data_IF_464116672053
#
_entry.id   IF_464116672053
#
_cell.length_a   1.000
_cell.length_b   1.000
_cell.length_c   1.000
_cell.angle_alpha   90.00
_cell.angle_beta   90.00
_cell.angle_gamma   90.00
#
_symmetry.space_group_name_H-M   'P 1'
#
loop_
_entity.id
_entity.type
_entity.pdbx_description
1 polymer ?
#
# COMPACT_ATOMS: atom_id res chain seq x y z
N UNK A 1 28.85 36.49 -38.35
CA UNK A 1 29.63 36.43 -38.00
C UNK A 1 30.00 37.75 -36.61
N UNK A 2 29.58 37.68 -35.29
CA UNK A 2 29.64 36.71 -34.39
C UNK A 2 28.51 37.15 -33.34
N UNK A 3 27.28 37.66 -33.54
CA UNK A 3 26.43 37.76 -32.14
C UNK A 3 26.05 36.66 -31.46
N UNK A 4 26.12 35.63 -32.07
CA UNK A 4 25.57 34.33 -31.59
C UNK A 4 26.72 33.61 -30.44
N UNK A 5 27.75 34.51 -30.31
CA UNK A 5 28.77 33.77 -29.22
C UNK A 5 28.41 34.25 -27.88
N UNK A 6 27.96 35.67 -27.81
CA UNK A 6 28.11 35.83 -26.15
C UNK A 6 26.84 35.45 -25.25
N UNK A 7 25.55 35.12 -26.55
CA UNK A 7 24.41 34.81 -25.87
C UNK A 7 24.61 33.41 -24.77
N UNK A 8 25.62 32.65 -25.54
CA UNK A 8 25.97 31.20 -25.30
C UNK A 8 26.63 31.24 -23.85
N UNK A 9 27.48 32.50 -23.51
CA UNK A 9 28.44 31.94 -22.72
C UNK A 9 27.62 32.98 -21.51
N UNK A 10 26.47 33.29 -21.14
CA UNK A 10 25.30 33.89 -20.13
C UNK A 10 24.47 33.01 -19.51
N UNK A 11 23.66 31.29 -20.61
CA UNK A 11 23.45 30.61 -20.25
C UNK A 11 23.79 29.23 -19.38
N UNK A 12 25.54 29.40 -19.21
CA UNK A 12 26.24 28.57 -18.73
C UNK A 12 26.18 29.24 -17.42
N UNK A 13 25.87 30.19 -16.98
CA UNK A 13 26.02 30.81 -15.44
C UNK A 13 24.70 30.81 -14.71
N UNK A 14 23.67 29.86 -14.92
CA UNK A 14 22.36 29.75 -14.38
C UNK A 14 22.48 28.10 -14.78
N UNK A 15 23.25 27.44 -15.00
CA UNK A 15 22.86 25.63 -14.19
C UNK A 15 22.50 26.10 -12.41
N UNK A 16 21.80 25.37 -12.47
CA UNK A 16 21.64 25.19 -10.98
C UNK A 16 22.73 24.31 -10.57
N UNK A 17 23.49 24.37 -9.69
CA UNK A 17 25.02 23.91 -9.02
C UNK A 17 24.27 22.36 -8.69
N UNK A 18 24.31 21.22 -9.04
CA UNK A 18 24.38 20.26 -9.09
C UNK A 18 24.52 19.32 -7.46
N UNK A 19 23.57 20.17 -6.27
CA UNK A 19 23.40 18.86 -5.86
C UNK A 19 22.57 17.86 -5.90
N UNK A 20 23.63 17.30 -6.68
CA UNK A 20 22.84 15.66 -7.05
C UNK A 20 22.66 14.94 -5.87
N UNK A 21 22.26 14.83 -4.50
CA UNK A 21 21.96 14.33 -3.63
C UNK A 21 22.37 12.72 -4.29
N UNK A 22 23.42 12.06 -3.63
CA UNK A 22 23.85 11.16 -4.44
C UNK A 22 23.11 9.95 -3.77
N UNK A 23 22.12 9.68 -2.53
CA UNK A 23 21.61 9.25 -2.15
C UNK A 23 19.98 9.85 -2.16
N UNK A 24 19.22 10.19 -2.49
CA UNK A 24 18.06 10.90 -2.70
C UNK A 24 16.82 10.25 -1.55
N UNK A 25 16.70 8.90 -1.40
CA UNK A 25 16.38 7.67 -0.98
C UNK A 25 16.91 8.20 0.41
N UNK A 26 17.87 8.90 1.28
CA UNK A 26 18.84 9.19 2.69
C UNK A 26 17.96 10.25 3.14
N UNK A 27 16.65 10.96 2.51
CA UNK A 27 15.99 12.16 2.52
C UNK A 27 15.22 11.83 3.50
N UNK A 28 14.62 10.38 3.80
CA UNK A 28 13.57 9.81 4.29
C UNK A 28 13.87 9.37 5.62
N UNK A 29 14.63 8.95 6.03
CA UNK A 29 15.43 8.44 7.38
C UNK A 29 15.46 9.52 8.26
N UNK A 30 16.37 10.91 7.33
CA UNK A 30 16.94 12.04 7.94
C UNK A 30 15.02 12.86 8.86
N UNK A 31 14.44 13.06 8.04
CA UNK A 31 13.29 13.41 8.13
C UNK A 31 12.68 12.61 9.29
N UNK A 32 12.40 11.59 9.18
CA UNK A 32 12.37 10.96 10.61
C UNK A 32 12.82 10.75 11.46
N UNK A 33 14.18 10.90 11.44
CA UNK A 33 14.96 11.18 12.59
C UNK A 33 14.73 12.87 13.32
N UNK A 34 14.83 13.94 12.04
CA UNK A 34 14.36 15.57 12.36
C UNK A 34 13.32 15.39 13.33
N UNK A 35 12.07 14.71 12.49
CA UNK A 35 10.77 14.96 13.61
C UNK A 35 10.99 14.04 14.82
N UNK A 36 11.25 12.88 15.25
CA UNK A 36 11.52 12.18 16.09
C UNK A 36 12.02 13.35 17.55
N UNK A 37 13.36 13.90 16.27
CA UNK A 37 14.17 14.70 17.79
C UNK A 37 13.07 15.85 18.35
N UNK A 38 12.11 16.56 17.08
CA UNK A 38 11.41 17.93 17.82
C UNK A 38 9.95 17.09 18.68
N UNK A 39 10.11 18.41 19.82
CA UNK A 39 9.21 18.09 21.14
C UNK A 39 7.79 17.59 20.79
N UNK A 40 7.44 18.60 19.58
CA UNK A 40 6.44 19.01 19.30
C UNK A 40 5.49 18.23 18.43
N UNK A 41 6.58 17.45 17.53
CA UNK A 41 5.88 16.43 16.93
C UNK A 41 6.51 15.01 16.92
N UNK A 42 7.02 14.84 17.34
CA UNK A 42 7.35 13.58 18.56
C UNK A 42 6.56 12.31 18.74
N UNK A 43 5.42 12.97 19.60
CA UNK A 43 4.86 11.94 19.79
C UNK A 43 3.58 11.26 18.33
N UNK A 44 3.14 12.03 17.55
CA UNK A 44 2.34 11.92 16.27
C UNK A 44 3.37 11.25 15.57
N UNK A 45 4.64 11.47 15.52
CA UNK A 45 5.87 11.09 14.33
C UNK A 45 5.65 9.54 14.88
N UNK A 46 5.79 9.41 16.70
CA UNK A 46 6.15 7.62 16.96
C UNK A 46 5.14 7.06 16.66
N UNK A 47 3.98 7.39 16.99
CA UNK A 47 3.11 6.39 16.58
C UNK A 47 2.39 6.51 15.28
N UNK A 48 2.73 7.03 14.33
CA UNK A 48 2.30 7.24 12.73
C UNK A 48 3.18 6.47 11.99
N UNK A 49 4.36 6.41 12.45
CA UNK A 49 6.24 5.35 12.07
C UNK A 49 5.57 4.34 12.83
N UNK A 50 5.09 3.92 14.31
CA UNK A 50 4.55 2.46 14.12
C UNK A 50 3.48 1.72 13.62
N UNK A 51 2.26 2.66 13.49
CA UNK A 51 1.46 2.61 12.85
C UNK A 51 1.70 1.68 11.48
N UNK A 52 2.40 2.92 10.49
CA UNK A 52 3.18 2.40 9.44
C UNK A 52 3.94 0.71 9.32
N UNK A 53 4.49 0.76 10.28
CA UNK A 53 5.31 -0.54 10.37
C UNK A 53 4.79 -1.31 10.81
N UNK A 54 3.51 -1.58 12.28
CA UNK A 54 3.05 -2.82 12.49
C UNK A 54 1.59 -3.06 11.62
N UNK A 55 0.96 -2.36 11.14
CA UNK A 55 -0.30 -2.28 10.59
C UNK A 55 -0.22 -2.38 8.99
N UNK A 56 1.22 -1.81 7.95
CA UNK A 56 1.01 -2.15 7.16
C UNK A 56 2.48 -2.67 6.27
N UNK A 57 3.62 -2.34 7.02
CA UNK A 57 5.03 -3.24 6.88
C UNK A 57 4.96 -4.77 7.12
N UNK A 58 4.68 -4.81 8.25
CA UNK A 58 4.63 -6.30 8.71
C UNK A 58 3.72 -7.39 8.04
N UNK A 59 2.42 -6.69 7.56
CA UNK A 59 1.78 -7.60 6.93
C UNK A 59 2.07 -7.65 5.61
N UNK A 60 2.75 -6.51 4.70
CA UNK A 60 3.07 -6.35 3.21
C UNK A 60 4.08 -7.39 3.53
N UNK A 61 5.10 -7.53 4.24
CA UNK A 61 6.29 -8.64 4.14
C UNK A 61 5.78 -9.92 4.58
N UNK A 62 4.52 -10.31 5.17
CA UNK A 62 4.08 -11.33 5.58
C UNK A 62 3.65 -11.82 4.42
N UNK A 63 2.91 -11.01 3.78
CA UNK A 63 1.91 -11.77 2.39
C UNK A 63 2.53 -11.42 1.64
N UNK A 64 3.34 -10.99 1.36
CA UNK A 64 4.57 -10.98 -0.05
C UNK A 64 5.42 -11.95 0.15
N UNK A 65 5.95 -12.69 1.16
CA UNK A 65 6.69 -13.65 1.65
C UNK A 65 6.00 -14.73 1.68
N UNK A 66 4.87 -14.92 2.12
CA UNK A 66 4.11 -15.86 1.67
C UNK A 66 3.55 -16.38 0.49
N UNK A 67 3.36 -15.39 -0.21
CA UNK A 67 2.97 -15.23 -1.81
C UNK A 67 4.50 -15.85 -2.70
N UNK A 68 5.29 -15.17 -2.42
CA UNK A 68 7.10 -15.99 -3.26
C UNK A 68 6.79 -17.15 -3.00
N UNK A 69 7.40 -17.73 -1.43
CA UNK A 69 7.24 -18.99 -1.26
C UNK A 69 5.88 -19.88 -1.69
N UNK A 70 5.06 -19.72 -2.22
CA UNK A 70 3.78 -19.91 -2.67
C UNK A 70 4.08 -19.88 -3.86
N UNK A 71 4.24 -19.00 -4.81
CA UNK A 71 4.40 -19.06 -6.33
C UNK A 71 5.59 -20.33 -6.39
N UNK A 72 6.85 -20.10 -5.57
CA UNK A 72 7.97 -20.81 -6.02
C UNK A 72 7.36 -22.40 -5.90
N UNK A 73 6.80 -22.62 -4.79
CA UNK A 73 6.18 -23.96 -4.27
C UNK A 73 5.48 -24.32 -5.59
N UNK A 74 4.50 -23.68 -5.98
CA UNK A 74 3.88 -24.02 -7.09
C UNK A 74 4.01 -23.93 -8.16
N UNK A 75 5.30 -22.94 -8.52
CA UNK A 75 5.67 -23.30 -10.30
C UNK A 75 6.59 -24.45 -10.13
N UNK A 76 6.80 -25.37 -9.27
CA UNK A 76 6.97 -26.61 -9.39
C UNK A 76 5.87 -27.75 -9.65
N UNK A 77 4.48 -27.28 -9.50
CA UNK A 77 3.23 -27.72 -9.53
C UNK A 77 2.65 -27.33 -10.24
N UNK A 78 2.75 -27.26 -11.80
CA UNK A 78 2.19 -26.55 -13.16
C UNK A 78 0.79 -26.48 -13.25
N UNK A 79 -0.13 -26.84 -12.65
CA UNK A 79 -1.55 -26.90 -12.58
C UNK A 79 -2.12 -25.53 -12.04
N UNK A 80 -1.76 -24.84 -11.10
CA UNK A 80 -2.52 -23.62 -10.11
C UNK A 80 -2.24 -22.68 -10.64
N UNK A 81 -0.77 -22.26 -11.30
CA UNK A 81 0.02 -20.95 -12.38
C UNK A 81 -0.59 -21.45 -13.56
N UNK A 82 -0.94 -21.85 -14.32
CA UNK A 82 -1.94 -22.10 -15.28
C UNK A 82 -3.12 -21.90 -15.19
N UNK A 83 -3.69 -22.22 -13.84
CA UNK A 83 -5.21 -21.67 -13.93
C UNK A 83 -5.43 -19.96 -13.70
N UNK A 84 -4.62 -19.31 -12.66
CA UNK A 84 -4.59 -17.79 -12.69
C UNK A 84 -4.04 -17.56 -13.83
N UNK A 85 -3.20 -17.52 -15.06
CA UNK A 85 -2.67 -17.07 -15.96
C UNK A 85 -3.82 -17.55 -17.39
N UNK A 86 -5.02 -18.43 -17.39
CA UNK A 86 -5.47 -19.09 -17.97
C UNK A 86 -6.99 -18.21 -18.31
N UNK A 87 -7.52 -17.56 -17.16
CA UNK A 87 -8.49 -16.49 -17.92
C UNK A 87 -8.96 -15.68 -16.73
N UNK A 88 -9.00 -14.31 -17.53
CA UNK A 88 -9.72 -13.11 -17.07
C UNK A 88 -10.40 -12.94 -15.73
N UNK A 89 -11.44 -13.96 -15.99
CA UNK A 89 -12.49 -14.01 -14.95
C UNK A 89 -11.62 -14.74 -13.39
N UNK A 90 -11.00 -15.88 -13.42
CA UNK A 90 -10.28 -16.48 -12.25
C UNK A 90 -9.65 -15.01 -11.61
N UNK A 91 -8.90 -14.58 -12.35
CA UNK A 91 -7.77 -13.53 -11.82
C UNK A 91 -8.73 -12.40 -11.17
N UNK A 92 -9.83 -11.62 -11.38
CA UNK A 92 -11.04 -10.82 -10.64
C UNK A 92 -11.66 -11.27 -9.67
N UNK A 93 -11.80 -13.15 -9.80
CA UNK A 93 -11.92 -13.43 -8.21
C UNK A 93 -10.86 -14.19 -7.17
N UNK A 94 -9.88 -14.48 -7.27
CA UNK A 94 -8.60 -14.30 -6.89
C UNK A 94 -8.03 -13.35 -6.06
N UNK A 95 -8.39 -12.32 -7.32
CA UNK A 95 -8.27 -10.48 -6.60
C UNK A 95 -8.72 -10.10 -6.15
N UNK A 96 -10.19 -10.14 -5.98
CA UNK A 96 -11.55 -9.95 -4.72
C UNK A 96 -11.52 -10.72 -3.62
N UNK A 97 -11.14 -12.14 -3.53
CA UNK A 97 -10.44 -13.06 -2.24
C UNK A 97 -9.43 -12.11 -1.63
N UNK A 98 -8.26 -12.16 -2.08
CA UNK A 98 -7.04 -11.10 -1.64
C UNK A 98 -7.50 -10.08 -0.97
N UNK A 99 -8.08 -9.54 -1.44
CA UNK A 99 -8.93 -8.14 -1.29
C UNK A 99 -9.48 -8.12 0.21
N UNK A 100 -10.21 -9.56 0.35
CA UNK A 100 -11.48 -9.82 1.92
C UNK A 100 -9.86 -9.74 2.93
N UNK A 101 -8.69 -9.88 2.67
CA UNK A 101 -7.93 -10.56 3.67
C UNK A 101 -7.80 -9.22 4.32
N UNK A 102 -7.88 -8.98 5.59
CA UNK A 102 -7.53 -7.50 6.43
C UNK A 102 -6.21 -7.15 6.32
N UNK A 103 -6.23 -5.79 6.39
CA UNK A 103 -5.06 -4.98 6.10
C UNK A 103 -4.43 -4.63 4.77
N UNK A 104 -3.34 -4.18 4.37
CA UNK A 104 -3.29 -3.62 2.89
C UNK A 104 -2.79 -4.54 1.81
N UNK A 105 -1.65 -5.57 2.56
CA UNK A 105 -1.18 -6.79 1.69
C UNK A 105 -1.64 -7.57 0.33
N UNK A 106 -2.88 -7.91 0.91
CA UNK A 106 -3.67 -8.55 -0.96
C UNK A 106 -3.73 -7.51 -1.70
N UNK A 107 -4.23 -6.28 -1.74
CA UNK A 107 -4.39 -5.33 -2.82
C UNK A 107 -2.73 -5.31 -2.96
N UNK A 108 -1.87 -5.05 -2.19
CA UNK A 108 -0.12 -4.65 -2.54
C UNK A 108 0.27 -6.13 -3.45
N UNK A 109 0.05 -7.29 -3.21
CA UNK A 109 0.40 -8.17 -4.38
C UNK A 109 0.22 -8.15 -5.49
N UNK A 110 -1.78 -7.70 -5.62
CA UNK A 110 -2.28 -7.99 -6.40
C UNK A 110 -1.73 -6.47 -7.16
N UNK A 111 -1.32 -5.36 -7.02
CA UNK A 111 -0.94 -4.48 -7.84
C UNK A 111 0.65 -4.73 -8.48
N UNK A 112 1.35 -5.39 -7.48
CA UNK A 112 2.79 -5.53 -7.86
C UNK A 112 2.37 -6.55 -9.04
N UNK A 113 1.68 -7.59 -9.23
CA UNK A 113 1.10 -8.38 -10.40
C UNK A 113 0.49 -7.87 -11.61
N UNK A 114 0.03 -6.69 -11.68
CA UNK A 114 -0.87 -5.76 -12.33
C UNK A 114 0.55 -5.19 -13.11
N UNK A 115 1.65 -4.69 -12.27
CA UNK A 115 2.62 -3.68 -12.82
C UNK A 115 3.41 -4.80 -13.14
N UNK A 116 3.63 -6.22 -13.15
CA UNK A 116 4.23 -7.05 -13.77
C UNK A 116 4.04 -7.81 -14.71
N UNK A 117 2.73 -6.92 -15.32
CA UNK A 117 1.82 -7.62 -15.95
C UNK A 117 1.06 -8.82 -16.27
N UNK A 118 1.20 -9.65 -14.62
CA UNK A 118 0.49 -10.57 -14.64
C UNK A 118 -0.98 -11.03 -14.52
N UNK A 119 -1.50 -9.45 -14.47
CA UNK A 119 -3.46 -9.54 -14.26
C UNK A 119 -3.60 -8.40 -14.60
N UNK A 120 -4.84 -8.58 -15.06
CA UNK A 120 -5.14 -7.27 -15.77
C UNK A 120 -6.29 -5.90 -14.86
N UNK A 121 -6.46 -4.88 -15.59
CA UNK A 121 -6.71 -3.77 -14.95
C UNK A 121 -8.41 -4.18 -13.69
N UNK A 122 -9.10 -5.03 -14.07
CA UNK A 122 -10.27 -5.56 -13.70
C UNK A 122 -10.02 -6.27 -12.20
N UNK A 123 -8.58 -6.88 -12.11
CA UNK A 123 -8.39 -7.21 -11.05
C UNK A 123 -7.96 -6.25 -9.63
N UNK A 124 -7.35 -5.59 -10.51
CA UNK A 124 -7.00 -3.77 -9.56
C UNK A 124 -8.47 -3.48 -8.94
N UNK A 125 -9.25 -3.17 -9.44
CA UNK A 125 -10.40 -2.66 -9.46
C UNK A 125 -11.51 -3.77 -8.39
N UNK A 126 -11.11 -5.36 -8.57
CA UNK A 126 -11.65 -6.16 -7.82
C UNK A 126 -11.40 -6.14 -6.84
N UNK A 127 -9.89 -6.12 -6.52
CA UNK A 127 -9.16 -6.01 -5.14
C UNK A 127 -9.37 -4.95 -4.77
N UNK A 128 -9.25 -3.97 -4.89
CA UNK A 128 -9.68 -2.20 -4.17
C UNK A 128 -10.99 -2.13 -3.64
N UNK A 129 -11.89 -3.13 -4.68
CA UNK A 129 -13.20 -2.58 -4.04
C UNK A 129 -13.75 -3.78 -3.31
N UNK A 130 -13.25 -4.65 -2.81
CA UNK A 130 -13.16 -5.89 -1.76
C UNK A 130 -12.98 -5.92 -0.94
N UNK A 131 -11.58 -4.62 -0.25
CA UNK A 131 -10.53 -4.30 1.16
C UNK A 131 -11.44 -3.45 1.69
N UNK A 132 -11.40 -4.08 2.94
CA UNK A 132 -11.35 -2.95 4.29
C UNK A 132 -10.34 -2.06 4.82
N UNK A 133 -9.33 -2.79 4.46
CA UNK A 133 -7.60 -2.47 4.59
C UNK A 133 -7.90 -2.65 6.77
N UNK A 134 -7.39 -2.04 7.50
CA UNK A 134 -7.34 -2.33 8.80
C UNK A 134 -9.17 -2.20 9.89
N UNK A 135 -9.58 -1.32 8.89
CA UNK A 135 -11.05 -1.34 9.51
C UNK A 135 -11.71 -2.65 9.23
N UNK A 136 -10.96 -3.43 8.94
CA UNK A 136 -12.18 -5.32 8.74
C UNK A 136 -11.58 -5.82 10.12
N UNK A 137 -10.29 -5.26 10.44
CA UNK A 137 -10.18 -5.96 12.07
C UNK A 137 -10.76 -5.91 13.14
N UNK A 138 -10.89 -4.23 13.33
CA UNK A 138 -11.98 -3.32 14.18
C UNK A 138 -13.35 -4.27 13.78
N UNK A 139 -13.88 -4.29 12.68
CA UNK A 139 -15.34 -4.54 12.68
C UNK A 139 -15.61 -5.90 13.07
N UNK A 140 -14.46 -6.98 12.55
CA UNK A 140 -14.75 -8.38 13.05
C UNK A 140 -14.47 -8.46 14.51
N UNK A 141 -13.72 -7.54 15.03
CA UNK A 141 -13.56 -7.76 16.55
C UNK A 141 -14.72 -6.90 17.17
N UNK A 142 -15.24 -6.06 17.26
CA UNK A 142 -16.19 -5.44 17.40
C UNK A 142 -17.48 -6.24 17.53
N UNK A 143 -18.23 -6.49 15.58
CA UNK A 143 -18.85 -6.66 15.67
C UNK A 143 -18.96 -8.26 14.62
N UNK A 144 -18.36 -9.00 14.94
CA UNK A 144 -18.14 -10.82 13.92
C UNK A 144 -19.32 -10.87 12.84
N UNK A 145 -20.13 -10.48 13.44
CA UNK A 145 -21.45 -10.42 12.12
C UNK A 145 -22.16 -10.55 11.16
N UNK A 146 -21.54 -8.30 11.95
CA UNK A 146 -21.49 -7.62 10.78
C UNK A 146 -20.66 -7.86 9.99
N UNK A 147 -19.20 -7.72 10.28
CA UNK A 147 -17.63 -7.79 9.89
C UNK A 147 -17.62 -9.00 8.56
N UNK A 148 -18.35 -10.05 9.10
CA UNK A 148 -18.47 -11.31 7.90
C UNK A 148 -19.25 -10.73 7.09
N UNK A 149 -20.53 -10.27 7.51
CA UNK A 149 -21.07 -9.81 6.57
C UNK A 149 -20.96 -9.06 5.06
N UNK A 150 -20.30 -7.73 5.96
CA UNK A 150 -19.41 -6.63 4.59
C UNK A 150 -18.71 -7.12 3.72
N UNK A 151 -17.34 -8.23 4.43
CA UNK A 151 -16.41 -8.32 3.93
C UNK A 151 -16.87 -9.57 2.53
N UNK A 152 -17.90 -10.43 2.98
CA UNK A 152 -18.54 -10.93 1.90
C UNK A 152 -19.31 -10.64 0.96
N UNK A 153 -19.96 -9.11 1.18
CA UNK A 153 -20.70 -8.39 -0.01
C UNK A 153 -19.63 -7.82 -0.71
N UNK A 154 -18.16 -7.08 0.08
CA UNK A 154 -17.33 -6.84 -0.86
C UNK A 154 -16.40 -7.73 -1.51
N UNK A 155 -16.39 -9.03 -1.36
CA UNK A 155 -15.84 -10.00 -2.48
C UNK A 155 -16.99 -10.17 -3.69
N UNK A 156 -18.26 -10.32 -3.27
CA UNK A 156 -19.66 -10.56 -4.24
C UNK A 156 -18.92 -8.67 -4.81
N UNK A 157 -19.28 -7.39 -4.60
CA UNK A 157 -19.07 -6.64 -5.42
C UNK A 157 -18.07 -6.21 -5.87
N UNK A 158 -16.80 -6.47 -5.00
CA UNK A 158 -15.35 -6.51 -5.99
C UNK A 158 -15.42 -7.62 -7.38
N UNK A 159 -15.52 -8.68 -7.24
CA UNK A 159 -15.97 -9.62 -8.04
C UNK A 159 -16.63 -8.81 -9.07
N UNK A 160 -17.87 -8.46 -9.06
CA UNK A 160 -18.31 -8.12 -10.08
C UNK A 160 -18.03 -7.00 -10.80
N UNK A 161 -17.86 -6.14 -10.17
CA UNK A 161 -17.36 -4.68 -10.59
C UNK A 161 -15.96 -4.91 -11.14
N UNK A 162 -14.93 -5.97 -11.21
CA UNK A 162 -13.74 -6.23 -11.80
C UNK A 162 -14.83 -6.96 -12.87
N UNK A 163 -14.95 -7.73 -13.18
CA UNK A 163 -15.77 -8.76 -13.88
C UNK A 163 -16.18 -7.68 -15.39
N UNK A 164 -16.91 -6.56 -14.45
CA UNK A 164 -17.86 -5.81 -15.77
C UNK A 164 -16.94 -4.81 -16.43
N UNK A 165 -15.57 -4.41 -15.44
CA UNK A 165 -14.36 -3.53 -16.01
C UNK A 165 -13.72 -4.51 -16.80
N UNK A 166 -13.43 -5.54 -16.93
CA UNK A 166 -12.83 -6.42 -17.43
C UNK A 166 -13.78 -6.89 -19.11
N UNK A 167 -14.73 -6.39 -19.29
CA UNK A 167 -15.92 -6.17 -20.53
C UNK A 167 -15.85 -5.02 -21.14
N UNK A 168 -15.58 -4.23 -20.64
CA UNK A 168 -15.12 -2.57 -21.26
C UNK A 168 -13.67 -2.19 -21.59
N UNK A 169 -12.58 -2.88 -21.22
CA UNK A 169 -11.33 -2.71 -20.64
C UNK A 169 -10.52 -3.91 -21.05
N UNK A 170 -9.51 -3.61 -21.81
CA UNK A 170 -8.52 -4.51 -22.14
C UNK A 170 -7.73 -5.16 -20.48
N UNK A 171 -6.61 -6.21 -20.20
CA UNK A 171 -6.24 -6.45 -19.45
C UNK A 171 -4.87 -5.27 -18.92
N UNK A 172 -3.93 -4.55 -19.90
CA UNK A 172 -3.56 -3.80 -20.13
C UNK A 172 -3.96 -2.54 -20.39
N UNK A 173 -4.93 -1.98 -20.09
CA UNK A 173 -5.65 -0.62 -19.73
C UNK A 173 -5.13 0.09 -18.44
N UNK A 174 -4.07 1.36 -18.87
CA UNK A 174 -3.67 2.42 -17.46
C UNK A 174 -2.58 1.48 -17.43
N UNK A 175 -1.80 0.24 -18.04
CA UNK A 175 -0.91 -0.28 -17.32
C UNK A 175 0.60 0.75 -17.38
N UNK A 176 1.68 1.57 -16.82
CA UNK A 176 2.71 1.97 -16.85
C UNK A 176 3.07 1.38 -17.86
N UNK A 177 3.53 1.78 -19.29
CA UNK A 177 4.78 1.70 -20.51
C UNK A 177 6.00 1.76 -19.46
N UNK A 178 6.95 0.64 -20.17
CA UNK A 178 8.25 0.92 -19.29
C UNK A 178 8.69 1.76 -20.05
N UNK A 179 9.60 2.79 -19.69
CA UNK A 179 10.43 3.47 -19.81
C UNK A 179 11.48 2.88 -20.73
N UNK A 180 11.26 2.93 -22.20
CA UNK A 180 12.29 2.56 -22.95
C UNK A 180 13.71 3.41 -22.89
N UNK A 181 14.76 2.47 -21.89
CA UNK A 181 15.85 2.82 -22.19
C UNK A 181 16.19 2.76 -23.68
N UNK A 182 16.49 3.25 -23.95
CA UNK A 182 16.74 3.86 -25.60
C UNK A 182 17.17 2.65 -26.10
N UNK A 183 16.14 1.89 -27.23
CA UNK A 183 16.93 0.90 -28.22
C UNK A 183 17.72 1.10 -28.96
N UNK A 184 19.23 1.44 -28.63
CA UNK A 184 20.67 0.84 -29.08
C UNK A 184 21.43 -0.16 -29.42
N UNK A 185 20.84 -0.93 -30.36
CA UNK A 185 21.59 -2.09 -30.24
C UNK A 185 23.43 -2.16 -29.83
N UNK A 186 22.78 -3.38 -28.62
CA UNK A 186 23.92 -3.84 -28.47
C UNK A 186 23.77 -5.35 -28.19
N UNK A 187 23.90 -6.29 -28.82
CA UNK A 187 23.28 -7.86 -28.43
C UNK A 187 25.17 -7.97 -28.70
N UNK A 188 24.80 -8.50 -27.28
CA UNK A 188 26.39 -8.90 -26.64
C UNK A 188 26.88 -8.04 -25.43
N UNK A 189 25.81 -7.54 -24.49
CA UNK A 189 26.47 -6.77 -23.19
C UNK A 189 25.76 -7.04 -22.26
N UNK A 190 25.96 -8.68 -21.18
CA UNK A 190 25.07 -9.00 -20.35
C UNK A 190 26.00 -8.05 -19.37
N UNK A 191 25.30 -6.77 -18.78
CA UNK A 191 25.75 -6.05 -17.77
C UNK A 191 25.18 -6.57 -17.02
N UNK A 192 25.52 -7.43 -15.95
CA UNK A 192 26.00 -7.85 -14.57
C UNK A 192 25.73 -6.34 -14.17
N UNK A 193 24.45 -5.70 -13.32
CA UNK A 193 24.62 -4.52 -12.60
C UNK A 193 25.48 -4.95 -11.42
N UNK A 194 27.19 -4.68 -11.45
CA UNK A 194 27.60 -4.81 -10.15
C UNK A 194 27.34 -4.17 -9.23
N UNK A 195 26.53 -4.64 -8.02
CA UNK A 195 26.60 -4.16 -6.91
C UNK A 195 27.76 -3.41 -6.29
N UNK A 196 27.96 -2.65 -5.48
CA UNK A 196 28.95 -1.90 -4.69
C UNK A 196 29.01 -3.15 -3.85
N UNK A 197 30.31 -3.05 -2.92
CA UNK A 197 30.35 -4.07 -1.56
C UNK A 197 29.91 -3.60 -0.34
N UNK A 198 29.34 -2.08 -0.36
CA UNK A 198 28.37 -1.65 0.55
C UNK A 198 26.55 -2.21 0.19
N UNK A 199 26.28 -1.61 -0.96
CA UNK A 199 25.16 -1.99 -1.69
C UNK A 199 24.64 -3.70 -1.69
N UNK A 200 25.65 -5.05 -1.27
CA UNK A 200 25.29 -6.14 -1.32
C UNK A 200 25.43 -6.41 -0.02
N UNK A 201 25.96 -5.66 1.11
CA UNK A 201 25.59 -5.82 2.25
C UNK A 201 24.67 -5.47 2.67
N UNK A 202 24.30 -4.36 2.40
CA UNK A 202 22.73 -3.60 2.96
C UNK A 202 21.54 -4.37 2.63
N UNK A 203 21.23 -5.18 1.38
CA UNK A 203 20.84 -5.99 0.82
C UNK A 203 20.92 -7.43 1.44
N UNK A 204 21.75 -7.88 1.47
CA UNK A 204 21.59 -8.88 2.58
C UNK A 204 21.41 -8.94 4.50
N UNK A 205 21.70 -7.44 4.82
CA UNK A 205 21.09 -7.01 6.33
C UNK A 205 19.96 -7.04 5.99
N UNK A 206 19.20 -6.28 5.28
CA UNK A 206 17.99 -6.09 4.88
C UNK A 206 16.99 -7.30 5.23
N UNK A 207 17.71 -8.20 3.89
CA UNK A 207 17.20 -9.84 4.00
C UNK A 207 17.54 -11.03 5.40
N UNK A 208 18.20 -10.04 6.21
CA UNK A 208 18.32 -10.70 7.64
C UNK A 208 17.37 -10.56 8.17
N UNK A 209 17.21 -9.19 8.85
CA UNK A 209 16.45 -8.05 9.31
C UNK A 209 15.22 -8.62 9.16
N UNK A 210 14.37 -8.77 7.53
CA UNK A 210 13.34 -9.38 7.64
C UNK A 210 13.11 -10.85 7.89
N UNK A 211 14.12 -11.82 7.96
CA UNK A 211 14.19 -13.24 8.09
C UNK A 211 13.85 -13.42 8.99
N UNK A 212 14.45 -12.42 10.24
CA UNK A 212 14.11 -12.75 11.84
C UNK A 212 12.71 -11.97 12.43
N UNK A 213 12.82 -11.24 11.56
CA UNK A 213 11.60 -10.13 12.40
C UNK A 213 10.03 -10.61 12.10
N UNK A 214 9.86 -11.25 10.34
CA UNK A 214 8.47 -11.19 9.68
C UNK A 214 7.91 -12.09 10.99
N UNK A 215 8.28 -12.89 11.30
CA UNK A 215 7.23 -14.00 11.93
C UNK A 215 7.07 -13.17 13.79
N UNK A 216 7.83 -12.67 14.42
CA UNK A 216 7.47 -12.01 15.62
C UNK A 216 6.94 -10.67 15.38
N UNK A 217 7.28 -10.16 14.14
CA UNK A 217 6.53 -8.67 13.97
C UNK A 217 4.91 -9.22 13.27
N UNK A 218 4.60 -9.97 12.80
CA UNK A 218 3.55 -10.25 12.26
C UNK A 218 2.47 -11.21 13.29
N UNK A 219 3.08 -11.91 14.71
CA UNK A 219 2.67 -11.58 15.91
C UNK A 219 2.17 -10.95 16.28
N UNK A 220 3.34 -9.64 16.74
CA UNK A 220 2.79 -8.39 17.19
C UNK A 220 1.33 -7.46 16.33
N UNK A 221 1.78 -7.12 15.39
CA UNK A 221 0.91 -6.43 14.36
C UNK A 221 -0.79 -7.55 14.52
N UNK A 222 -0.88 -8.77 14.34
CA UNK A 222 -2.03 -9.49 14.75
C UNK A 222 -2.59 -8.80 15.66
N UNK A 223 -1.96 -9.27 16.87
CA UNK A 223 -2.26 -8.71 18.14
C UNK A 223 -2.78 -7.42 18.08
N UNK A 224 -1.90 -6.40 17.93
CA UNK A 224 -2.46 -4.94 17.66
C UNK A 224 -3.73 -4.51 17.05
N UNK A 225 -3.70 -5.52 15.92
CA UNK A 225 -5.52 -5.20 14.51
C UNK A 225 -6.12 -5.59 15.77
N UNK A 226 -6.07 -6.17 16.51
CA UNK A 226 -7.38 -6.98 17.50
C UNK A 226 -7.55 -5.93 18.73
N UNK A 227 -6.68 -4.52 18.25
CA UNK A 227 -6.70 -3.81 19.79
C UNK A 227 -6.34 -4.33 21.14
N UNK A 228 -5.35 -5.46 20.94
CA UNK A 228 -4.81 -6.18 22.34
C UNK A 228 -4.14 -5.16 23.25
N UNK A 229 -3.67 -4.31 24.09
CA UNK A 229 -3.30 -4.32 24.65
C UNK A 229 -1.51 -4.85 25.05
N UNK A 230 -0.48 -4.58 23.78
CA UNK A 230 0.28 -5.57 24.41
C UNK A 230 1.59 -5.01 25.47
N UNK A 231 1.34 -3.43 25.57
CA UNK A 231 2.08 -3.01 26.58
C UNK A 231 2.09 -3.75 27.95
N UNK A 232 0.41 -3.54 27.75
CA UNK A 232 0.07 -4.04 29.26
C UNK A 232 -0.42 -5.67 29.56
N UNK A 233 -0.06 -6.19 28.55
CA UNK A 233 -0.18 -7.80 28.28
C UNK A 233 1.46 -8.70 28.39
N UNK A 234 2.38 -7.88 28.48
CA UNK A 234 3.46 -7.77 28.61
C UNK A 234 4.43 -7.11 30.26
N UNK A 235 3.55 -6.54 30.49
CA UNK A 235 4.19 -5.53 32.06
C UNK A 235 4.76 -4.28 31.35
N UNK A 236 5.11 -4.24 30.29
CA UNK A 236 5.56 -2.84 29.27
C UNK A 236 5.13 -1.79 30.15
N UNK A 237 6.43 -0.61 29.77
CA UNK A 237 6.08 0.53 30.03
C UNK A 237 5.36 1.40 29.17
N UNK A 238 4.01 2.03 28.85
CA UNK A 238 3.36 2.88 28.11
C UNK A 238 4.06 3.49 26.62
N UNK A 239 3.87 2.95 26.25
CA UNK A 239 4.30 3.01 24.67
C UNK A 239 5.60 2.39 24.30
N UNK A 240 6.20 1.38 24.60
CA UNK A 240 7.11 0.81 24.19
C UNK A 240 6.82 0.00 23.08
N UNK A 241 6.16 -0.15 22.40
CA UNK A 241 5.70 -1.20 21.43
C UNK A 241 5.91 -0.41 19.96
N UNK A 242 4.99 1.44 20.50
CA UNK A 242 5.25 2.05 20.05
C UNK A 242 6.43 2.91 19.15
N UNK A 243 7.24 2.87 20.31
CA UNK A 243 8.76 3.12 20.20
C UNK A 243 9.29 1.71 19.50
N UNK A 244 8.94 1.02 19.36
CA UNK A 244 10.12 -0.57 19.01
C UNK A 244 9.27 -0.43 17.61
N UNK A 245 7.79 -0.10 17.12
CA UNK A 245 7.67 0.06 15.84
C UNK A 245 8.73 1.15 15.42
N UNK A 246 8.42 2.23 15.79
CA UNK A 246 9.60 3.55 14.83
C UNK A 246 10.96 3.39 14.88
N UNK A 247 11.41 2.80 15.71
CA UNK A 247 12.77 2.34 15.71
C UNK A 247 12.81 1.50 14.14
N UNK A 248 11.89 0.38 14.11
CA UNK A 248 12.20 -0.78 13.07
C UNK A 248 11.91 -0.07 11.64
N UNK A 249 10.87 1.13 11.96
CA UNK A 249 10.78 2.00 10.81
C UNK A 249 12.04 2.62 10.44
N UNK A 250 12.63 3.21 11.56
CA UNK A 250 13.66 3.96 11.03
C UNK A 250 14.65 3.21 11.09
N UNK A 251 14.98 1.97 10.97
CA UNK A 251 16.26 0.88 10.24
C UNK A 251 15.87 0.51 9.20
N UNK A 252 14.69 -0.05 8.84
CA UNK A 252 13.91 -0.71 7.62
C UNK A 252 14.55 0.13 6.47
N UNK A 253 13.92 1.86 6.91
CA UNK A 253 14.32 3.08 5.82
C UNK A 253 15.61 3.39 5.45
N UNK A 254 16.48 3.29 6.70
CA UNK A 254 17.87 3.42 6.24
C UNK A 254 18.48 2.14 5.91
N UNK A 255 18.43 0.99 6.20
CA UNK A 255 18.37 -0.54 5.18
C UNK A 255 18.23 0.00 3.86
N UNK A 256 17.37 0.73 3.30
CA UNK A 256 16.83 0.95 1.73
C UNK A 256 17.01 1.90 1.39
N UNK A 257 17.90 3.12 2.18
CA UNK A 257 18.30 4.31 1.44
C UNK A 257 19.56 3.78 1.13
N UNK A 258 20.45 2.98 1.87
CA UNK A 258 21.72 3.06 1.38
C UNK A 258 21.84 1.11 0.14
N UNK A 259 20.25 0.68 -0.40
CA UNK A 259 20.69 0.20 -1.80
C UNK A 259 20.19 1.52 -2.34
N UNK A 260 21.21 0.67 -3.81
CA UNK A 260 20.90 1.69 -4.86
C UNK A 260 19.25 2.75 -5.73
N UNK A 261 19.58 3.56 -6.08
CA UNK A 261 18.57 3.91 -7.20
C UNK A 261 18.22 2.65 -7.96
N UNK A 262 17.72 2.03 -7.92
CA UNK A 262 17.48 0.35 -8.66
C UNK A 262 16.01 1.76 -9.86
N UNK A 263 16.28 1.27 -11.20
CA UNK A 263 15.83 1.65 -12.17
C UNK A 263 14.09 1.54 -12.08
N UNK A 264 13.21 2.05 -13.59
CA UNK A 264 11.87 2.14 -13.41
C UNK A 264 11.30 0.64 -12.39
N UNK A 265 10.49 1.20 -11.91
CA UNK A 265 9.82 0.50 -10.42
C UNK A 265 9.29 -1.20 -11.45
N UNK A 266 8.77 -1.03 -11.95
CA UNK A 266 8.17 -2.24 -13.48
C UNK A 266 9.84 -3.04 -13.40
N UNK A 267 11.32 -3.19 -13.27
CA UNK A 267 12.20 -3.94 -13.04
C UNK A 267 12.90 -4.56 -11.87
N UNK A 268 11.98 -3.35 -10.69
CA UNK A 268 12.19 -3.59 -8.97
C UNK A 268 11.05 -4.59 -8.89
N UNK A 269 10.18 -4.67 -9.45
CA UNK A 269 8.89 -5.83 -8.66
C UNK A 269 8.99 -7.17 -10.26
N UNK A 270 9.39 -6.44 -11.07
CA UNK A 270 9.40 -8.17 -12.30
C UNK A 270 10.14 -9.05 -11.22
N UNK A 271 9.53 -10.27 -11.70
CA UNK A 271 10.21 -11.32 -11.01
C UNK A 271 11.45 -11.97 -12.27
N UNK A 272 11.07 -11.78 -13.17
CA UNK A 272 11.88 -12.18 -14.29
C UNK A 272 13.39 -11.47 -14.52
N UNK A 273 13.41 -10.21 -14.21
CA UNK A 273 14.66 -9.73 -14.21
C UNK A 273 15.29 -9.30 -12.73
N UNK A 274 14.71 -9.96 -11.60
CA UNK A 274 15.45 -10.06 -10.90
C UNK A 274 16.45 -11.28 -10.68
N UNK A 275 17.92 -11.21 -10.51
CA UNK A 275 18.64 -12.56 -10.71
C UNK A 275 18.03 -13.38 -9.87
N UNK A 276 18.28 -14.70 -10.59
CA UNK A 276 17.77 -16.11 -10.12
C UNK A 276 18.09 -16.71 -9.38
N UNK A 277 19.20 -16.12 -8.56
CA UNK A 277 19.79 -16.59 -7.00
C UNK A 277 19.78 -15.79 -5.72
N UNK A 278 18.48 -14.79 -5.58
CA UNK A 278 18.28 -13.96 -4.83
C UNK A 278 17.01 -14.69 -4.08
N UNK A 279 16.78 -14.78 -2.87
CA UNK A 279 16.24 -16.08 -2.00
C UNK A 279 14.72 -15.13 -1.76
N UNK A 280 13.84 -15.87 -1.64
CA UNK A 280 12.51 -15.15 -1.82
C UNK A 280 12.24 -14.54 -0.39
N UNK A 281 12.89 -14.58 0.30
CA UNK A 281 12.78 -13.45 1.68
C UNK A 281 13.30 -12.26 1.28
N UNK A 282 14.54 -12.28 0.42
CA UNK A 282 14.93 -10.91 0.49
C UNK A 282 14.28 -10.15 -0.92
N UNK A 283 13.82 -11.25 -1.39
CA UNK A 283 12.89 -10.30 -2.38
C UNK A 283 11.73 -9.45 -1.71
N UNK A 284 11.22 -9.94 -1.20
CA UNK A 284 9.90 -9.62 0.09
C UNK A 284 10.42 -8.64 0.49
N UNK A 285 11.81 -8.69 1.25
CA UNK A 285 12.19 -7.60 1.52
C UNK A 285 12.16 -6.55 1.36
N UNK A 286 12.56 -6.69 -0.45
CA UNK A 286 13.00 -5.10 -1.08
C UNK A 286 11.60 -4.12 -1.56
N UNK A 287 10.58 -5.53 -1.71
CA UNK A 287 9.23 -5.15 -2.28
C UNK A 287 8.52 -4.54 -1.20
N UNK A 288 8.68 -5.24 0.11
CA UNK A 288 7.76 -4.53 1.17
C UNK A 288 9.17 -2.77 1.94
N UNK A 289 9.94 -2.87 1.46
CA UNK A 289 10.66 -1.55 2.00
C UNK A 289 10.39 -0.58 1.26
N UNK A 290 10.40 -0.90 -0.16
CA UNK A 290 9.89 -0.05 -1.05
C UNK A 290 8.14 0.65 -1.14
N UNK A 291 7.68 -0.14 -0.70
CA UNK A 291 6.03 0.18 -0.40
C UNK A 291 5.82 0.78 1.26
N UNK A 292 6.56 0.31 1.97
CA UNK A 292 6.82 1.24 3.58
C UNK A 292 7.68 2.64 3.66
N UNK A 293 8.44 3.08 2.73
CA UNK A 293 8.67 3.97 1.70
C UNK A 293 7.78 5.25 1.52
N UNK A 294 6.96 4.51 0.56
CA UNK A 294 5.79 5.10 0.26
C UNK A 294 4.37 5.59 1.09
N UNK A 295 4.72 4.32 2.10
CA UNK A 295 3.24 4.85 3.04
C UNK A 295 3.22 5.04 4.05
N UNK A 296 4.96 5.20 4.77
CA UNK A 296 5.41 5.98 5.49
C UNK A 296 5.21 7.57 5.44
N UNK A 297 5.81 8.24 4.11
CA UNK A 297 5.54 9.30 3.67
C UNK A 297 4.35 9.75 3.66
N UNK A 298 3.14 9.11 3.08
CA UNK A 298 1.91 9.22 3.42
C UNK A 298 1.35 9.60 4.35
N UNK A 299 1.33 8.70 5.39
CA UNK A 299 1.03 8.77 6.19
C UNK A 299 1.82 9.70 7.35
N UNK A 300 2.84 10.28 6.89
CA UNK A 300 3.71 11.29 7.93
C UNK A 300 2.50 12.83 7.25
N UNK A 301 2.77 12.96 5.87
CA UNK A 301 2.06 13.78 5.30
C UNK A 301 0.89 14.01 5.96
N UNK A 302 0.00 12.89 5.68
CA UNK A 302 -1.55 12.92 6.18
C UNK A 302 -1.47 13.55 7.61
N UNK A 303 -1.15 12.72 8.83
CA UNK A 303 -1.15 13.01 9.97
C UNK A 303 -0.50 14.00 10.86
N UNK A 304 0.30 14.76 10.12
CA UNK A 304 1.03 16.20 10.69
C UNK A 304 0.00 17.22 10.22
N UNK A 305 -0.62 17.13 8.42
CA UNK A 305 -1.58 17.76 8.25
C UNK A 305 -2.98 17.91 9.06
N UNK A 306 -3.40 16.80 9.15
CA UNK A 306 -4.30 16.73 9.97
C UNK A 306 -4.02 17.88 11.54
N UNK A 307 -2.49 16.96 12.05
CA UNK A 307 -2.37 18.10 13.29
C UNK A 307 -2.05 19.21 13.41
N UNK A 308 -1.48 19.65 12.55
CA UNK A 308 -1.65 21.14 12.18
C UNK A 308 -3.23 21.95 11.83
N UNK A 309 -3.68 21.51 11.25
CA UNK A 309 -5.26 22.04 10.58
C UNK A 309 -6.18 21.46 11.78
N UNK A 310 -6.28 21.32 12.45
CA UNK A 310 -7.13 21.08 14.01
C UNK A 310 -8.55 20.61 13.25
N UNK A 311 -8.90 19.91 12.18
CA UNK A 311 -9.71 19.79 11.98
C UNK A 311 -10.28 18.52 12.39
N UNK A 312 -11.30 18.23 12.61
CA UNK A 312 -12.24 16.97 13.34
C UNK A 312 -13.28 16.27 12.37
N UNK A 313 -12.81 15.38 11.91
CA UNK A 313 -13.64 14.67 10.63
C UNK A 313 -14.60 14.13 11.77
N UNK A 314 -14.65 13.70 13.08
CA UNK A 314 -15.43 12.69 13.50
C UNK A 314 -17.18 13.58 13.90
N UNK A 315 -16.62 15.04 14.27
CA UNK A 315 -17.70 16.08 14.69
C UNK A 315 -18.21 16.52 13.48
N UNK A 316 -17.53 15.97 12.00
CA UNK A 316 -18.29 17.67 11.17
C UNK A 316 -19.13 16.61 10.07
N UNK A 317 -19.01 14.77 10.12
CA UNK A 317 -20.03 14.00 9.68
C UNK A 317 -20.99 13.20 10.71
N UNK A 318 -21.30 13.91 11.83
CA UNK A 318 -22.60 13.45 12.57
C UNK A 318 -24.32 13.81 12.24
N UNK A 319 -24.89 13.08 12.25
CA UNK A 319 -26.07 13.80 12.09
C UNK A 319 -26.53 14.02 10.11
N UNK A 320 -26.40 13.54 9.38
CA UNK A 320 -26.29 13.94 7.98
C UNK A 320 -27.69 13.39 7.26
N UNK A 321 -28.17 12.16 7.82
CA UNK A 321 -29.61 11.49 7.45
C UNK A 321 -29.15 10.68 6.39
N UNK A 322 -29.64 11.45 5.38
CA UNK A 322 -29.62 10.87 3.97
C UNK A 322 -28.45 11.17 3.32
N UNK A 323 -27.57 11.72 3.49
CA UNK A 323 -26.43 11.90 3.32
C UNK A 323 -25.28 11.07 3.62
N UNK A 324 -25.56 10.47 4.70
CA UNK A 324 -24.82 9.25 5.31
C UNK A 324 -23.95 8.25 4.69
N UNK A 325 -24.67 8.13 3.56
CA UNK A 325 -23.83 6.91 2.40
C UNK A 325 -22.96 7.80 1.55
N UNK A 326 -23.02 8.54 1.05
CA UNK A 326 -22.24 9.72 0.82
C UNK A 326 -21.18 10.43 1.42
N UNK A 327 -21.39 10.85 2.76
CA UNK A 327 -20.19 10.68 3.62
C UNK A 327 -19.20 9.55 3.84
N UNK A 328 -19.72 8.66 3.85
CA UNK A 328 -19.20 7.59 3.83
C UNK A 328 -18.28 6.66 3.33
N UNK A 329 -18.67 7.11 1.59
CA UNK A 329 -18.07 6.76 0.15
C UNK A 329 -17.20 7.75 -0.03
N UNK A 330 -17.07 8.87 0.46
CA UNK A 330 -16.37 10.59 0.37
C UNK A 330 -15.10 10.36 1.52
N UNK A 331 -15.00 9.72 2.71
CA UNK A 331 -14.33 9.07 3.27
C UNK A 331 -13.71 8.45 2.98
N UNK A 332 -14.28 7.13 2.30
CA UNK A 332 -13.58 5.88 1.87
C UNK A 332 -12.47 5.95 0.73
N UNK A 333 -12.91 7.52 -0.13
CA UNK A 333 -11.83 7.43 -1.52
C UNK A 333 -10.55 8.13 -0.89
N UNK A 334 -10.52 8.80 0.60
CA UNK A 334 -9.24 8.95 1.27
C UNK A 334 -8.60 8.40 1.65
N UNK A 335 -6.94 8.09 0.83
CA UNK A 335 -6.16 7.33 1.26
C UNK A 335 -5.85 7.40 2.71
N UNK A 336 -5.61 5.90 2.96
CA UNK A 336 -5.45 5.70 4.84
C UNK A 336 -5.99 4.70 5.39
N UNK A 337 -5.82 4.38 6.68
CA UNK A 337 -6.20 3.61 7.68
C UNK A 337 -7.58 4.19 8.75
N UNK A 338 -6.98 5.75 8.66
CA UNK A 338 -7.07 6.78 9.66
C UNK A 338 -8.86 7.03 9.34
N UNK A 339 -9.04 7.59 8.61
CA UNK A 339 -10.59 7.84 8.21
C UNK A 339 -11.43 6.61 7.97
N UNK A 340 -10.67 5.63 7.16
CA UNK A 340 -12.04 4.34 7.55
C UNK A 340 -11.61 4.11 8.71
N UNK A 341 -11.17 3.32 9.89
CA UNK A 341 -10.97 3.03 11.27
C UNK A 341 -12.38 4.28 12.13
N UNK A 342 -12.29 5.72 11.79
CA UNK A 342 -13.26 6.20 11.89
C UNK A 342 -14.66 5.77 11.32
N UNK A 343 -14.96 5.88 10.26
CA UNK A 343 -16.20 5.62 9.98
C UNK A 343 -16.35 4.07 10.30
N UNK A 344 -15.86 3.34 10.44
CA UNK A 344 -16.21 2.30 11.49
C UNK A 344 -16.47 2.67 12.97
N UNK A 345 -15.33 3.26 13.54
CA UNK A 345 -15.85 3.40 15.07
C UNK A 345 -16.86 4.21 15.19
N UNK A 346 -17.50 5.28 14.41
CA UNK A 346 -18.85 5.91 13.96
C UNK A 346 -20.09 5.10 14.43
N UNK A 347 -20.17 3.86 13.52
CA UNK A 347 -21.03 2.87 12.94
C UNK A 347 -20.68 1.88 14.14
N UNK A 348 -19.73 1.54 15.19
CA UNK A 348 -19.61 0.89 16.24
C UNK A 348 -20.56 2.02 17.68
N UNK A 349 -20.19 2.82 17.87
CA UNK A 349 -21.25 3.53 18.53
C UNK A 349 -22.38 4.42 18.37
N UNK A 350 -22.48 3.66 17.10
CA UNK A 350 -23.97 3.86 16.36
C UNK A 350 -23.83 5.47 16.20
N UNK A 351 -23.28 6.39 15.79
CA UNK A 351 -23.24 7.16 15.25
C UNK A 351 -23.18 7.66 13.25
N UNK A 352 -22.65 6.32 13.27
CA UNK A 352 -22.90 6.66 11.59
C UNK A 352 -23.74 5.09 11.54
N UNK A 353 -24.67 4.58 10.45
CA UNK A 353 -25.89 3.88 10.08
C UNK A 353 -24.66 3.02 9.23
N UNK A 354 -25.13 1.58 8.98
CA UNK A 354 -24.41 0.59 8.54
C UNK A 354 -24.46 0.75 7.17
N UNK A 355 -25.11 1.57 6.02
CA UNK A 355 -25.24 1.91 4.75
C UNK A 355 -23.77 2.47 4.83
N UNK A 356 -23.29 3.53 5.42
CA UNK A 356 -22.51 4.44 5.68
C UNK A 356 -20.84 3.90 5.99
N UNK A 357 -21.00 2.94 6.55
CA UNK A 357 -19.89 1.47 6.53
C UNK A 357 -19.84 1.11 5.52
N UNK A 358 -20.64 0.20 5.11
CA UNK A 358 -20.44 -0.41 3.18
C UNK A 358 -20.42 0.73 2.41
N UNK A 359 -20.52 1.59 2.32
CA UNK A 359 -20.13 2.34 1.41
C UNK A 359 -19.05 2.74 1.46
N UNK A 360 -18.25 3.00 2.64
CA UNK A 360 -17.12 3.20 2.79
C UNK A 360 -16.10 2.18 2.74
N UNK A 361 -16.50 1.04 2.59
CA UNK A 361 -16.01 -0.26 3.10
C UNK A 361 -16.09 -0.35 1.35
N UNK A 362 -16.61 -0.24 0.62
CA UNK A 362 -16.90 -0.52 -0.66
C UNK A 362 -15.89 0.40 -1.85
N UNK A 363 -15.97 1.54 -1.16
CA UNK A 363 -15.24 2.58 -1.91
C UNK A 363 -13.71 3.07 -0.94
N UNK A 364 -12.80 1.88 -0.25
CA UNK A 364 -11.94 2.15 0.25
C UNK A 364 -10.72 1.32 -0.02
N UNK A 365 -9.91 2.05 -0.88
CA UNK A 365 -8.98 1.38 -1.43
C UNK A 365 -7.53 0.92 -0.66
N UNK A 366 -7.70 1.85 0.82
CA UNK A 366 -6.79 1.00 2.07
C UNK A 366 -5.42 1.98 1.77
N UNK A 367 -4.53 1.33 2.76
CA UNK A 367 -3.05 1.94 2.38
C UNK A 367 -2.51 1.90 1.21
N UNK A 368 -2.63 0.68 0.66
CA UNK A 368 -2.45 0.07 -0.79
C UNK A 368 -2.80 1.29 -1.77
N UNK A 369 -3.44 2.24 -1.78
CA UNK A 369 -3.52 3.20 -2.55
C UNK A 369 -2.42 3.94 -2.64
N UNK A 370 -1.43 4.24 -1.56
CA UNK A 370 -0.53 5.53 -1.69
C UNK A 370 0.45 4.62 -2.75
N UNK A 371 0.80 3.13 -2.52
CA UNK A 371 2.15 2.35 -3.08
C UNK A 371 1.43 2.73 -5.01
N UNK A 372 -0.08 2.42 -4.63
CA UNK A 372 -0.57 2.29 -6.29
C UNK A 372 -0.87 3.52 -7.16
N UNK A 373 -0.31 5.09 -6.23
CA UNK A 373 -0.22 5.68 -6.84
C UNK A 373 1.25 6.74 -7.13
N UNK A 374 1.88 5.94 -6.50
CA UNK A 374 3.16 6.16 -6.66
C UNK A 374 3.42 4.94 -7.99
N UNK A 375 3.25 4.09 -8.41
CA UNK A 375 3.76 3.20 -9.55
C UNK A 375 2.81 3.32 -10.89
N UNK A 376 1.60 3.22 -10.25
CA UNK A 376 0.60 3.81 -11.55
C UNK A 376 -0.48 4.26 -11.08
N UNK A 377 0.15 5.38 -11.52
CA UNK A 377 -1.20 7.01 -10.96
C UNK A 377 -2.52 7.14 -11.17
N UNK A 378 -2.59 6.57 -12.87
CA UNK A 378 -3.95 6.75 -13.57
C UNK A 378 -4.55 5.41 -13.40
N UNK A 379 -4.12 4.11 -13.28
CA UNK A 379 -4.68 2.91 -12.53
C UNK A 379 -5.09 2.59 -11.21
N UNK A 380 -4.35 3.44 -10.69
CA UNK A 380 -5.13 3.63 -9.35
C UNK A 380 -5.83 4.57 -8.84
N UNK A 381 -6.15 5.98 -9.67
CA UNK A 381 -7.10 6.84 -9.48
C UNK A 381 -8.28 6.44 -10.29
N UNK A 382 -8.36 5.83 -11.58
CA UNK A 382 -9.39 5.23 -12.52
C UNK A 382 -10.26 3.92 -11.36
N UNK A 383 -9.29 3.10 -10.78
CA UNK A 383 -9.69 2.41 -9.93
C UNK A 383 -10.67 2.59 -9.04
N UNK A 384 -10.29 3.86 -8.10
CA UNK A 384 -11.02 4.14 -6.88
C UNK A 384 -12.44 4.85 -7.83
N UNK A 385 -12.58 5.51 -9.00
CA UNK A 385 -13.42 6.20 -9.10
C UNK A 385 -14.45 4.70 -9.58
N UNK A 386 -14.07 3.45 -10.42
CA UNK A 386 -14.58 2.21 -10.66
C UNK A 386 -15.00 1.89 -8.95
N UNK A 387 -14.65 1.75 -8.47
CA UNK A 387 -14.96 1.36 -7.02
C UNK A 387 -16.44 2.40 -6.18
N UNK A 388 -16.14 3.91 -6.42
CA UNK A 388 -17.21 4.75 -5.95
C UNK A 388 -18.45 4.33 -6.47
N UNK A 389 -18.49 4.42 -7.95
CA UNK A 389 -20.10 3.76 -8.54
C UNK A 389 -20.77 2.53 -7.73
N UNK A 390 -19.82 1.38 -7.64
CA UNK A 390 -20.77 0.26 -6.69
C UNK A 390 -20.72 0.48 -5.42
N UNK A 391 -19.84 1.58 -4.41
CA UNK A 391 -20.31 2.03 -3.53
C UNK A 391 -21.17 2.68 -3.33
N UNK A 392 -21.90 3.53 -3.96
CA UNK A 392 -23.19 4.23 -3.78
C UNK A 392 -24.38 3.54 -4.22
N UNK A 393 -24.13 2.70 -5.39
CA UNK A 393 -25.30 1.75 -5.54
C UNK A 393 -25.70 1.29 -4.34
N UNK A 394 -24.61 0.41 -3.99
CA UNK A 394 -24.56 -0.46 -2.64
C UNK A 394 -24.93 -0.01 -1.16
N UNK A 395 -24.27 1.28 -1.04
CA UNK A 395 -24.70 2.03 0.03
C UNK A 395 -25.85 2.56 0.27
N UNK A 396 -26.26 3.02 -1.01
CA UNK A 396 -27.70 4.02 -1.07
C UNK A 396 -28.54 3.18 -1.00
N UNK A 397 -28.31 1.66 -1.87
CA UNK A 397 -29.23 0.53 -2.28
C UNK A 397 -29.37 -0.11 -0.33
N UNK A 398 -28.65 -0.08 0.22
CA UNK A 398 -28.89 -0.77 1.78
C UNK A 398 -29.91 0.41 2.54
N UNK A 399 -29.25 1.58 2.59
CA UNK A 399 -29.85 2.85 3.13
C UNK A 399 -31.76 2.69 2.92
N UNK A 400 -31.73 2.28 1.67
CA UNK A 400 -33.65 2.91 1.27
C UNK A 400 -34.31 1.68 1.43
N UNK A 401 -33.40 0.63 1.66
CA UNK A 401 -34.20 -0.79 1.70
C UNK A 401 -34.67 -0.80 3.37
N UNK A 402 -33.45 -0.46 4.62
CA UNK A 402 -33.24 -0.67 5.98
C UNK A 402 -33.57 0.01 6.75
N UNK A 403 -32.95 0.80 6.44
CA UNK A 403 -32.35 2.45 7.32
C UNK A 403 -33.44 3.76 7.08
N UNK A 404 -34.50 4.11 5.99
CA UNK A 404 -34.91 4.71 5.85
C UNK A 404 -36.24 4.96 6.40
#
# INVERSE_FOLDING_TARGET
MNATRFLHSAQQLFQPTQFQLAYKRLLIPIIMLVLLANENTREITVTTLSDSFWAVSCYVAATLAIYHYLSNFMSKTNRITQLYHRSRHHQVFFAALLGALPGCGGAIVVTTQFISGRVGFGAIVAVLTSTMGDAAFLLLAAKPSVGVGVVALGIVVGTVSGLIVNAFHPDDFLRPEPKQASAHHHCCQHQSERYTPLEQRAINLQGAFWKWLIVPASMVAVMTSFQVDINHLLNLSPSSIEWLGAIFAVVSMSLWAMTKELGDYQSTVSEDEKIVDSHPIQKAAQDTNFVSAWVIVAFLAFELTTYFSGVDLAATFSNWGIWMPLAGLAIGMLPGCGPQILVTSLYITGAAPLSAQIANAISNDGDALFPAIAMAPKAALMATIYSSIPAFIVGYGYYFLFEF
#
